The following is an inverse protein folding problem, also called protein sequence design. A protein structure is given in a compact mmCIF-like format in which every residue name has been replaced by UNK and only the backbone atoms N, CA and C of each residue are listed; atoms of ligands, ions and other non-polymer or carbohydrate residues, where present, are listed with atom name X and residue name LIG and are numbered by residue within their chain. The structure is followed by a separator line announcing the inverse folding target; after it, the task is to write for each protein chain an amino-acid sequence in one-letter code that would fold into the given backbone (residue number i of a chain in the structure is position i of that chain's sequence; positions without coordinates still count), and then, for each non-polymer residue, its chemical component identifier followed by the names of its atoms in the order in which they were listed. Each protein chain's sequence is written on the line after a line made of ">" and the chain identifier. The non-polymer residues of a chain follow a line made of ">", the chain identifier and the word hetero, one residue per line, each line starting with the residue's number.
data_IF_751013607423
#
_entry.id   IF_751013607423
#
_cell.length_a   1.000
_cell.length_b   1.000
_cell.length_c   1.000
_cell.angle_alpha   90.00
_cell.angle_beta   90.00
_cell.angle_gamma   90.00
#
_symmetry.space_group_name_H-M   'P 1'
#
loop_
_entity.id
_entity.type
_entity.pdbx_description
1 polymer ?
#
# COMPACT_ATOMS: atom_id res chain seq x y z
N UNK A 1 10.08 -58.93 -54.19
CA UNK A 1 8.98 -58.77 -53.30
C UNK A 1 9.62 -58.27 -52.08
N UNK A 2 10.77 -58.63 -51.71
CA UNK A 2 11.11 -59.26 -50.25
C UNK A 2 11.42 -57.86 -49.89
N UNK A 3 12.27 -57.00 -51.21
CA UNK A 3 12.85 -56.03 -50.82
C UNK A 3 11.91 -54.95 -50.71
N UNK A 4 10.49 -54.54 -51.23
CA UNK A 4 9.38 -53.46 -50.97
C UNK A 4 9.17 -54.22 -49.95
N UNK A 5 8.88 -55.23 -49.02
CA UNK A 5 8.23 -55.38 -47.79
C UNK A 5 9.31 -54.28 -46.88
N UNK A 6 10.69 -55.19 -47.22
CA UNK A 6 11.92 -54.20 -45.94
C UNK A 6 11.65 -52.57 -46.09
N UNK A 7 11.50 -52.50 -46.90
CA UNK A 7 11.46 -50.68 -47.53
C UNK A 7 10.19 -49.99 -46.58
N UNK A 8 8.70 -51.04 -46.58
CA UNK A 8 7.68 -50.40 -45.88
C UNK A 8 7.89 -50.60 -44.73
N UNK A 9 8.66 -51.66 -43.64
CA UNK A 9 8.98 -52.20 -42.68
C UNK A 9 9.60 -50.97 -42.15
N UNK A 10 11.13 -50.48 -42.38
CA UNK A 10 11.68 -49.84 -42.34
C UNK A 10 11.28 -47.95 -42.32
N UNK A 11 10.46 -47.58 -42.94
CA UNK A 11 9.20 -46.55 -43.13
C UNK A 11 8.40 -46.14 -42.12
N UNK A 12 8.09 -47.53 -41.42
CA UNK A 12 6.98 -47.79 -40.73
C UNK A 12 7.74 -47.81 -39.02
N UNK A 13 9.00 -48.40 -39.23
CA UNK A 13 9.36 -48.05 -37.72
C UNK A 13 10.24 -46.86 -37.32
N UNK A 14 10.57 -46.16 -38.71
CA UNK A 14 10.78 -44.61 -38.91
C UNK A 14 9.75 -43.58 -38.16
N UNK A 15 8.59 -44.04 -38.55
CA UNK A 15 7.24 -43.09 -38.23
C UNK A 15 7.14 -43.25 -37.21
N UNK A 16 6.80 -44.63 -36.51
CA UNK A 16 6.74 -44.78 -35.23
C UNK A 16 7.76 -44.47 -34.02
N UNK A 17 8.79 -44.43 -34.37
CA UNK A 17 9.73 -43.73 -33.32
C UNK A 17 10.20 -42.01 -33.77
N UNK A 18 9.53 -41.66 -34.62
CA UNK A 18 9.39 -40.37 -35.49
C UNK A 18 8.55 -40.00 -34.38
N UNK A 19 7.39 -40.16 -34.30
CA UNK A 19 6.06 -39.65 -33.72
C UNK A 19 5.95 -40.06 -31.88
N UNK A 20 6.79 -41.31 -31.40
CA UNK A 20 7.07 -41.47 -30.41
C UNK A 20 8.19 -40.14 -30.11
N UNK A 21 9.01 -39.92 -30.37
CA UNK A 21 9.62 -38.75 -30.15
C UNK A 21 9.61 -37.12 -30.16
N UNK A 22 8.21 -36.87 -31.58
CA UNK A 22 7.96 -35.46 -31.60
C UNK A 22 6.49 -35.18 -31.31
N UNK A 23 5.33 -36.33 -30.80
CA UNK A 23 4.44 -35.86 -30.79
C UNK A 23 4.36 -36.82 -29.35
N UNK A 24 4.49 -38.06 -28.49
CA UNK A 24 4.16 -38.76 -27.46
C UNK A 24 4.84 -38.18 -26.40
N UNK A 25 6.18 -37.85 -26.68
CA UNK A 25 7.03 -37.84 -25.31
C UNK A 25 7.14 -36.17 -25.15
N UNK A 26 6.55 -35.29 -25.76
CA UNK A 26 6.64 -33.53 -25.68
C UNK A 26 5.16 -33.60 -24.60
N UNK A 27 4.11 -34.80 -24.96
CA UNK A 27 2.69 -34.43 -24.62
C UNK A 27 2.32 -35.31 -23.54
N UNK A 28 3.34 -36.36 -22.98
CA UNK A 28 3.46 -36.38 -21.39
C UNK A 28 4.42 -36.24 -20.52
N UNK A 29 5.27 -35.01 -21.32
CA UNK A 29 5.75 -33.73 -20.70
C UNK A 29 4.60 -32.83 -19.89
N UNK A 30 3.65 -32.44 -20.66
CA UNK A 30 2.58 -31.72 -20.84
C UNK A 30 2.00 -31.98 -19.72
N UNK A 31 1.20 -33.33 -19.68
CA UNK A 31 0.44 -33.70 -18.54
C UNK A 31 1.07 -33.81 -17.45
N UNK A 32 1.73 -34.10 -17.15
CA UNK A 32 2.90 -33.88 -15.82
C UNK A 32 2.99 -32.30 -15.33
N UNK A 33 3.17 -31.49 -16.00
CA UNK A 33 3.39 -30.02 -16.17
C UNK A 33 1.68 -29.56 -15.88
N UNK A 34 0.57 -29.80 -16.03
CA UNK A 34 -0.60 -29.63 -15.89
C UNK A 34 -0.52 -29.93 -14.51
N UNK A 35 -0.66 -31.18 -14.20
CA UNK A 35 -1.15 -32.22 -12.57
C UNK A 35 -0.28 -31.05 -11.70
N UNK A 36 1.17 -30.70 -11.72
CA UNK A 36 1.97 -29.84 -10.95
C UNK A 36 2.18 -28.67 -10.39
N UNK A 37 1.34 -27.99 -12.11
CA UNK A 37 -0.04 -26.78 -11.57
C UNK A 37 -0.83 -27.16 -11.07
N UNK A 38 -1.32 -27.58 -10.87
CA UNK A 38 -2.62 -27.95 -10.23
C UNK A 38 -2.78 -28.73 -8.55
N UNK A 39 -1.57 -29.19 -8.59
CA UNK A 39 -1.26 -29.08 -6.92
C UNK A 39 -0.62 -27.98 -6.43
N UNK A 40 -0.48 -26.72 -7.23
CA UNK A 40 0.61 -25.75 -6.48
C UNK A 40 1.66 -25.47 -6.44
N UNK A 41 2.38 -26.69 -7.40
CA UNK A 41 3.86 -26.29 -7.57
C UNK A 41 4.67 -25.63 -8.66
N UNK A 42 4.68 -24.22 -8.40
CA UNK A 42 4.95 -23.11 -9.29
C UNK A 42 6.66 -23.17 -9.61
N UNK A 43 7.31 -23.86 -8.86
CA UNK A 43 8.98 -24.22 -8.55
C UNK A 43 9.48 -24.57 -9.87
N UNK A 44 8.36 -25.19 -10.80
CA UNK A 44 9.53 -26.31 -11.26
C UNK A 44 9.37 -25.17 -13.12
N UNK A 45 10.37 -25.53 -13.70
CA UNK A 45 11.01 -24.51 -14.78
C UNK A 45 10.34 -25.36 -15.77
N UNK A 46 9.66 -24.91 -17.12
CA UNK A 46 8.41 -25.03 -17.95
C UNK A 46 9.61 -25.01 -18.68
N UNK A 47 10.55 -26.23 -19.44
CA UNK A 47 11.46 -25.76 -20.57
C UNK A 47 10.89 -25.29 -22.15
N UNK A 48 11.58 -24.10 -22.44
CA UNK A 48 11.63 -23.42 -23.67
C UNK A 48 11.41 -24.97 -25.12
N UNK A 49 10.67 -25.27 -25.61
CA UNK A 49 10.63 -25.97 -26.83
C UNK A 49 10.60 -25.34 -28.18
N UNK A 50 11.49 -25.69 -28.91
CA UNK A 50 11.42 -24.97 -30.24
C UNK A 50 10.33 -25.85 -31.04
N UNK A 51 9.68 -26.53 -31.14
CA UNK A 51 8.54 -26.79 -32.05
C UNK A 51 7.26 -25.82 -31.86
N UNK A 52 7.05 -25.74 -33.42
CA UNK A 52 6.22 -24.49 -33.76
C UNK A 52 4.44 -24.79 -32.89
N UNK A 53 4.20 -26.02 -32.84
CA UNK A 53 3.22 -26.60 -32.65
C UNK A 53 2.67 -26.08 -30.95
N UNK A 54 3.66 -26.93 -30.68
CA UNK A 54 3.97 -26.77 -28.69
C UNK A 54 4.37 -25.54 -27.96
N UNK A 55 5.41 -24.78 -28.39
CA UNK A 55 6.17 -23.95 -28.44
C UNK A 55 5.18 -22.65 -27.43
N UNK A 56 3.94 -22.44 -28.40
CA UNK A 56 2.83 -21.46 -27.93
C UNK A 56 2.05 -21.72 -26.86
N UNK A 57 2.07 -22.97 -26.77
CA UNK A 57 1.40 -23.94 -25.86
C UNK A 57 2.14 -23.89 -24.09
N UNK A 58 3.31 -24.37 -24.17
CA UNK A 58 4.50 -24.06 -23.58
C UNK A 58 4.39 -22.66 -22.99
N UNK A 59 4.71 -21.86 -23.90
CA UNK A 59 4.84 -20.42 -23.52
C UNK A 59 3.25 -19.98 -22.55
N UNK A 60 2.12 -20.33 -23.32
CA UNK A 60 1.36 -19.72 -22.26
C UNK A 60 1.22 -20.27 -21.01
N UNK A 61 1.71 -21.30 -20.63
CA UNK A 61 1.62 -22.27 -19.52
C UNK A 61 2.71 -21.60 -18.87
N UNK A 62 3.96 -21.17 -19.25
CA UNK A 62 5.02 -20.34 -18.50
C UNK A 62 4.44 -19.01 -18.12
N UNK A 63 3.51 -18.38 -18.91
CA UNK A 63 2.96 -16.95 -18.82
C UNK A 63 1.87 -17.11 -17.14
N UNK A 64 1.04 -18.50 -17.20
CA UNK A 64 0.09 -18.83 -16.67
C UNK A 64 0.38 -18.53 -14.98
N UNK A 65 2.53 -19.66 -15.13
CA UNK A 65 2.93 -19.70 -14.23
C UNK A 65 3.24 -19.35 -13.32
N UNK A 66 3.91 -17.79 -14.39
CA UNK A 66 4.50 -16.60 -13.47
C UNK A 66 3.15 -16.09 -13.10
N UNK A 67 2.23 -15.66 -13.59
CA UNK A 67 0.94 -15.30 -13.14
C UNK A 67 0.42 -15.49 -11.94
N UNK A 68 0.46 -16.75 -11.79
CA UNK A 68 0.16 -17.64 -10.10
C UNK A 68 1.17 -17.32 -9.41
N UNK A 69 2.75 -17.54 -9.54
CA UNK A 69 3.39 -17.46 -8.88
C UNK A 69 3.20 -15.91 -8.21
N UNK A 70 3.48 -14.93 -8.90
CA UNK A 70 3.58 -13.52 -8.51
C UNK A 70 2.34 -13.26 -7.62
N UNK A 71 1.00 -13.43 -8.20
CA UNK A 71 -0.21 -13.37 -7.21
C UNK A 71 -0.34 -14.21 -6.05
N UNK A 72 0.34 -15.51 -5.87
CA UNK A 72 0.95 -16.13 -4.44
C UNK A 72 2.18 -15.63 -3.62
N UNK A 73 3.21 -15.10 -3.85
CA UNK A 73 3.88 -13.86 -3.51
C UNK A 73 3.08 -12.49 -2.73
N UNK A 74 2.19 -12.33 -3.70
CA UNK A 74 1.30 -11.21 -3.40
C UNK A 74 0.29 -10.97 -2.25
N UNK A 75 -0.25 -12.12 -2.19
CA UNK A 75 -1.09 -12.89 -1.18
C UNK A 75 -0.29 -13.00 0.40
N UNK A 76 0.86 -14.19 0.26
CA UNK A 76 1.83 -14.21 1.35
C UNK A 76 2.23 -12.76 1.38
N UNK A 77 2.75 -12.18 1.01
CA UNK A 77 3.23 -10.31 1.69
C UNK A 77 1.82 -10.13 2.48
N UNK A 78 0.72 -9.64 1.53
CA UNK A 78 0.01 -9.61 2.25
C UNK A 78 -0.92 -9.94 3.46
N UNK A 79 -0.58 -11.46 3.62
CA UNK A 79 -0.76 -12.25 4.82
C UNK A 79 -0.06 -11.65 6.05
N UNK A 80 1.56 -11.19 5.53
CA UNK A 80 2.82 -10.88 6.50
C UNK A 80 1.79 -9.32 6.98
N UNK A 81 1.23 -8.87 6.17
CA UNK A 81 1.44 -7.26 6.71
C UNK A 81 0.13 -7.14 7.68
N UNK A 82 -1.04 -7.66 7.13
CA UNK A 82 -1.85 -8.24 8.18
C UNK A 82 -1.75 -8.76 9.33
N UNK A 83 -0.86 -9.87 9.26
CA UNK A 83 -0.18 -10.47 10.74
C UNK A 83 0.87 -9.16 11.66
N UNK A 84 1.20 -8.68 10.96
CA UNK A 84 2.07 -7.43 11.45
C UNK A 84 1.47 -6.17 12.18
N UNK A 85 0.41 -5.94 11.14
CA UNK A 85 -0.40 -5.39 11.48
C UNK A 85 -1.22 -5.87 13.43
N UNK A 86 -2.25 -6.34 13.49
CA UNK A 86 -2.96 -7.19 14.20
C UNK A 86 -1.51 -7.34 15.51
N UNK A 87 -0.35 -7.69 15.33
CA UNK A 87 0.64 -7.86 16.30
C UNK A 87 0.95 -6.26 17.19
N UNK A 88 1.13 -5.37 16.34
CA UNK A 88 1.46 -4.02 16.39
C UNK A 88 0.35 -3.21 17.03
N UNK A 89 -1.24 -3.36 16.52
CA UNK A 89 -2.04 -2.98 17.36
C UNK A 89 -2.15 -3.71 18.78
N UNK A 90 -2.23 -4.72 18.53
CA UNK A 90 -2.48 -5.57 19.84
C UNK A 90 -1.24 -5.62 21.14
N UNK A 91 -0.44 -4.33 20.86
CA UNK A 91 1.13 -4.21 21.54
C UNK A 91 0.50 -2.94 21.76
N UNK A 92 0.19 -1.77 20.79
CA UNK A 92 -0.92 -0.73 21.15
C UNK A 92 -1.55 -0.15 22.46
N UNK A 93 -2.77 -1.26 21.84
CA UNK A 93 -4.05 -1.58 22.56
C UNK A 93 -3.45 -1.67 24.23
N UNK A 94 -2.70 -2.88 24.17
CA UNK A 94 -2.07 -2.81 25.68
C UNK A 94 -1.87 -1.67 26.31
N UNK A 95 -1.21 -0.62 25.87
CA UNK A 95 -0.25 0.34 26.70
C UNK A 95 -1.43 1.09 27.40
N UNK A 96 -2.59 1.71 26.49
CA UNK A 96 -3.10 2.49 27.04
C UNK A 96 -3.73 1.71 28.48
N UNK A 97 -4.77 0.60 28.12
CA UNK A 97 -5.22 -0.75 28.86
C UNK A 97 -4.49 -0.82 30.44
N UNK A 98 -3.28 -1.29 30.03
CA UNK A 98 -2.48 -1.01 31.27
C UNK A 98 -2.67 0.10 32.16
N UNK A 99 -2.35 1.30 31.37
CA UNK A 99 -2.53 2.62 32.30
C UNK A 99 -4.09 2.86 33.24
N UNK A 100 -5.06 2.45 32.04
CA UNK A 100 -6.13 2.33 33.26
C UNK A 100 -6.22 1.47 34.19
N UNK A 101 -5.79 0.07 34.03
CA UNK A 101 -6.05 -0.86 35.34
C UNK A 101 -5.54 -0.01 35.74
N UNK A 102 -4.57 0.69 36.00
CA UNK A 102 -3.16 1.10 36.94
C UNK A 102 -3.75 2.49 37.64
N UNK A 103 -4.69 3.52 37.02
CA UNK A 103 -5.82 4.31 37.66
C UNK A 103 -6.95 4.22 38.48
N UNK A 104 -7.65 2.93 37.69
CA UNK A 104 -8.65 1.90 38.45
C UNK A 104 -8.11 1.63 39.73
N UNK A 105 -6.84 0.79 39.95
CA UNK A 105 -6.23 0.23 41.30
C UNK A 105 -5.85 1.59 42.44
N UNK A 106 -5.50 2.93 42.00
CA UNK A 106 -5.20 4.07 42.63
C UNK A 106 -6.14 4.08 43.05
N UNK A 107 -7.34 4.57 41.93
CA UNK A 107 -9.12 4.93 42.75
C UNK A 107 -9.11 3.94 44.22
N UNK A 108 -9.01 2.92 43.44
CA UNK A 108 -9.78 1.61 44.36
C UNK A 108 -8.74 1.84 46.29
N UNK A 109 -7.50 1.69 45.86
CA UNK A 109 -6.36 1.72 46.90
C UNK A 109 -6.71 3.09 48.13
N UNK A 110 -7.65 3.80 46.87
CA UNK A 110 -7.24 5.35 47.92
C UNK A 110 -6.19 6.03 48.22
N UNK A 111 -5.83 5.60 47.20
CA UNK A 111 -3.90 6.36 47.28
C UNK A 111 -4.42 7.66 47.14
N UNK A 112 -5.17 8.19 46.12
CA UNK A 112 -5.38 9.81 45.83
C UNK A 112 -6.31 10.44 47.41
N UNK A 113 -5.54 11.10 47.59
CA UNK A 113 -6.35 11.82 49.04
C UNK A 113 -6.88 13.19 48.37
N UNK A 114 -6.62 13.77 47.67
CA UNK A 114 -7.91 14.77 46.95
C UNK A 114 -7.91 14.91 46.30
N UNK A 115 -9.46 15.97 45.56
CA UNK A 115 -10.69 15.57 44.84
C UNK A 115 -10.01 15.70 43.04
N UNK A 116 -8.91 16.92 43.21
CA UNK A 116 -8.17 16.73 42.20
C UNK A 116 -7.57 16.18 41.35
N UNK A 117 -7.00 15.09 41.95
CA UNK A 117 -5.93 13.81 41.92
C UNK A 117 -7.09 12.95 41.37
N UNK A 118 -8.58 12.46 41.98
CA UNK A 118 -9.29 11.75 41.28
C UNK A 118 -9.83 12.19 40.65
N UNK A 119 -9.70 13.95 40.14
CA UNK A 119 -10.49 14.32 38.58
C UNK A 119 -9.39 13.68 37.57
N UNK A 120 -8.09 14.23 37.90
CA UNK A 120 -6.91 13.88 37.33
C UNK A 120 -7.02 12.12 36.72
N UNK A 121 -7.07 11.02 38.04
CA UNK A 121 -7.24 9.68 36.90
C UNK A 121 -8.50 9.54 36.02
N UNK A 122 -9.60 10.53 36.34
CA UNK A 122 -10.79 10.20 35.56
C UNK A 122 -10.70 10.34 34.09
N UNK A 123 -10.13 11.85 33.87
CA UNK A 123 -9.77 12.11 32.64
C UNK A 123 -8.31 11.20 31.98
N UNK A 124 -7.60 11.06 32.53
CA UNK A 124 -6.34 9.59 32.46
C UNK A 124 -7.12 8.60 31.83
N UNK A 125 -7.88 7.96 32.54
CA UNK A 125 -9.14 6.55 32.29
C UNK A 125 -9.79 7.51 31.20
N UNK A 126 -10.36 7.96 31.09
CA UNK A 126 -11.00 8.82 29.53
C UNK A 126 -10.29 9.03 28.36
N UNK A 127 -9.37 9.55 28.48
CA UNK A 127 -7.93 9.72 27.53
C UNK A 127 -7.46 8.33 26.91
N UNK A 128 -7.27 7.44 27.60
CA UNK A 128 -6.59 6.24 27.08
C UNK A 128 -7.89 5.01 26.77
N UNK A 129 -9.33 5.41 27.15
CA UNK A 129 -10.53 4.74 26.43
C UNK A 129 -10.12 5.38 24.85
N UNK A 130 -10.61 6.36 24.72
CA UNK A 130 -10.50 7.28 23.70
C UNK A 130 -9.11 6.57 22.77
N UNK A 131 -8.38 6.15 23.03
CA UNK A 131 -7.09 5.93 22.46
C UNK A 131 -7.53 4.49 21.93
N UNK A 132 -8.04 3.42 22.74
CA UNK A 132 -8.30 2.27 22.77
C UNK A 132 -9.22 2.08 21.73
N UNK A 133 -10.40 3.28 21.25
CA UNK A 133 -11.91 3.11 20.68
C UNK A 133 -10.51 3.76 19.22
N UNK A 134 -9.50 4.82 19.12
CA UNK A 134 -9.05 4.97 18.00
C UNK A 134 -8.76 3.76 17.27
N UNK A 135 -7.77 3.01 18.19
CA UNK A 135 -7.16 1.42 17.77
C UNK A 135 -8.03 0.98 17.17
N UNK A 136 -9.38 0.35 17.57
CA UNK A 136 -10.07 0.00 17.14
C UNK A 136 -10.54 -0.09 15.84
N UNK A 137 -10.94 1.32 15.64
CA UNK A 137 -11.37 2.05 14.32
C UNK A 137 -10.26 1.27 13.51
N UNK A 138 -9.19 1.99 13.74
CA UNK A 138 -8.12 1.78 12.74
C UNK A 138 -7.92 0.47 12.26
N UNK A 139 -7.98 -0.76 13.19
CA UNK A 139 -8.40 -2.30 13.05
C UNK A 139 -9.51 -2.73 12.17
N UNK A 140 -10.90 -2.20 12.54
CA UNK A 140 -12.05 -2.11 11.89
C UNK A 140 -11.78 -1.99 10.23
N UNK A 141 -11.36 -0.61 10.56
CA UNK A 141 -10.89 -0.31 8.99
C UNK A 141 -9.75 -1.01 7.90
N UNK A 142 -8.81 -1.39 8.90
CA UNK A 142 -7.82 -2.37 8.19
C UNK A 142 -8.01 -3.62 8.41
N UNK A 143 -9.42 -4.26 8.81
CA UNK A 143 -9.76 -5.85 8.68
C UNK A 143 -10.81 -5.98 7.35
N UNK A 144 -11.28 -4.68 7.47
CA UNK A 144 -12.33 -4.56 5.95
C UNK A 144 -11.87 -5.26 4.77
N UNK A 145 -12.28 -6.43 4.29
CA UNK A 145 -11.60 -6.64 2.95
C UNK A 145 -11.63 -5.84 1.70
N UNK A 146 -12.07 -4.49 1.85
CA UNK A 146 -12.11 -3.20 1.35
C UNK A 146 -10.62 -2.60 1.77
N UNK A 147 -9.64 -2.94 2.60
CA UNK A 147 -8.43 -2.62 3.00
C UNK A 147 -7.65 -3.26 1.53
N UNK A 148 -7.76 -4.00 1.34
CA UNK A 148 -7.15 -5.22 0.11
C UNK A 148 -7.42 -4.66 -1.39
N UNK A 149 -8.99 -4.23 -1.22
CA UNK A 149 -9.85 -3.70 -2.70
C UNK A 149 -10.17 -2.02 -2.51
N UNK A 150 -9.25 -1.20 -2.06
CA UNK A 150 -9.08 0.02 -2.46
C UNK A 150 -10.01 0.20 -3.47
N UNK A 151 -11.06 0.57 -3.92
CA UNK A 151 -11.93 1.01 -4.94
C UNK A 151 -11.33 2.29 -5.16
N UNK A 152 -11.44 2.47 -6.79
CA UNK A 152 -11.29 3.83 -7.54
C UNK A 152 -12.24 3.91 -8.19
N UNK A 153 -12.30 4.93 -8.47
CA UNK A 153 -13.93 5.25 -9.40
C UNK A 153 -13.76 5.98 -10.82
N UNK A 154 -13.37 5.59 -11.73
CA UNK A 154 -12.55 6.45 -13.04
C UNK A 154 -13.40 7.51 -13.49
N UNK A 155 -12.84 8.98 -12.49
CA UNK A 155 -13.82 10.09 -12.85
C UNK A 155 -12.49 11.32 -13.74
N UNK A 156 -13.16 12.62 -13.74
CA UNK A 156 -11.89 13.53 -13.80
C UNK A 156 -12.55 14.59 -13.05
N UNK A 157 -11.80 15.61 -12.82
CA UNK A 157 -11.87 16.49 -11.63
C UNK A 157 -10.98 17.75 -12.29
N UNK A 158 -11.80 18.77 -11.62
CA UNK A 158 -10.76 20.31 -12.56
C UNK A 158 -9.87 20.24 -10.84
N UNK A 159 -8.65 20.40 -10.92
CA UNK A 159 -7.46 21.27 -9.58
C UNK A 159 -8.49 22.17 -8.63
N UNK A 160 -8.77 23.03 -9.28
CA UNK A 160 -9.67 23.90 -8.16
C UNK A 160 -10.48 23.12 -7.33
N UNK A 161 -11.80 22.37 -7.91
CA UNK A 161 -12.40 21.59 -7.04
C UNK A 161 -11.59 20.76 -5.94
N UNK A 162 -10.55 19.89 -6.01
CA UNK A 162 -9.98 19.39 -5.32
C UNK A 162 -9.43 19.86 -4.54
N UNK A 163 -9.01 21.41 -4.37
CA UNK A 163 -8.13 22.18 -3.40
C UNK A 163 -8.96 23.50 -2.71
N UNK A 164 -10.30 23.77 -3.29
CA UNK A 164 -11.19 24.35 -2.39
C UNK A 164 -11.61 23.16 -1.64
N UNK A 165 -12.02 21.84 -2.21
CA UNK A 165 -12.37 21.01 -0.47
C UNK A 165 -11.45 20.74 0.57
N UNK A 166 -9.67 21.02 -0.23
CA UNK A 166 -8.67 21.14 1.02
C UNK A 166 -8.62 22.39 1.96
N UNK A 167 -8.85 23.63 1.13
CA UNK A 167 -8.70 25.13 1.57
C UNK A 167 -9.72 25.25 3.08
N UNK A 168 -11.13 24.63 2.49
CA UNK A 168 -12.48 24.79 3.47
C UNK A 168 -11.97 23.45 4.79
N UNK A 169 -11.43 22.86 4.35
CA UNK A 169 -11.15 21.40 5.92
C UNK A 169 -10.24 22.11 6.67
N UNK A 170 -9.13 22.22 6.06
CA UNK A 170 -7.78 23.07 6.68
C UNK A 170 -7.45 24.22 6.97
N UNK A 171 -8.26 25.09 6.53
CA UNK A 171 -7.40 26.87 6.78
C UNK A 171 -8.18 26.94 8.16
N UNK A 172 -9.07 26.45 8.97
CA UNK A 172 -9.73 27.31 10.12
C UNK A 172 -8.63 25.99 11.13
N UNK A 173 -8.93 25.10 10.56
CA UNK A 173 -7.90 23.48 11.60
C UNK A 173 -7.04 24.78 12.01
N UNK A 174 -5.77 24.55 10.49
CA UNK A 174 -4.39 25.39 10.72
C UNK A 174 -4.46 26.03 11.66
N UNK A 175 -5.20 27.35 11.49
CA UNK A 175 -5.43 28.78 11.63
C UNK A 175 -5.57 28.27 13.72
N UNK A 176 -6.31 27.24 14.05
CA UNK A 176 -6.87 27.09 15.35
C UNK A 176 -5.40 26.78 16.39
N UNK A 177 -4.56 25.50 14.97
CA UNK A 177 -3.61 25.20 15.55
C UNK A 177 -2.35 26.45 15.54
N UNK A 178 -1.86 27.67 15.15
CA UNK A 178 -1.51 28.38 14.97
C UNK A 178 -0.24 27.81 13.60
N UNK A 179 -0.73 27.53 12.86
CA UNK A 179 -0.13 26.27 11.98
C UNK A 179 -0.34 27.74 10.78
N UNK A 180 1.50 28.30 10.08
CA UNK A 180 0.97 29.03 9.01
C UNK A 180 0.53 27.92 7.21
N UNK A 181 -0.84 28.24 7.22
CA UNK A 181 -0.78 27.58 5.67
C UNK A 181 -0.97 28.28 4.48
N UNK A 182 0.03 27.69 3.57
CA UNK A 182 -0.12 28.81 2.58
C UNK A 182 -0.38 27.41 0.98
N UNK A 183 -1.38 28.25 0.17
CA UNK A 183 -1.68 27.50 -1.18
C UNK A 183 -1.46 28.40 -2.04
N UNK A 184 -0.06 28.26 -2.72
CA UNK A 184 0.29 28.76 -4.04
C UNK A 184 -0.49 28.94 -5.07
N UNK A 185 -0.61 30.27 -5.92
CA UNK A 185 -1.26 29.93 -7.38
C UNK A 185 -0.54 29.10 -7.95
N UNK A 186 -2.09 28.51 -9.01
CA UNK A 186 -2.04 27.36 -9.42
C UNK A 186 -2.78 27.72 -11.04
N UNK A 187 -2.02 27.29 -11.87
CA UNK A 187 -3.13 26.73 -12.97
C UNK A 187 -4.24 26.04 -12.74
N UNK A 188 -5.35 25.98 -13.25
CA UNK A 188 -6.68 25.08 -13.22
C UNK A 188 -6.57 24.66 -14.40
N UNK A 189 -6.38 23.02 -13.93
CA UNK A 189 -6.79 21.87 -15.55
C UNK A 189 -7.78 20.37 -14.46
N UNK A 190 -7.95 19.88 -15.96
CA UNK A 190 -8.76 18.29 -15.51
C UNK A 190 -7.80 17.52 -15.21
N UNK A 191 -7.86 17.27 -14.17
CA UNK A 191 -7.44 15.55 -13.69
C UNK A 191 -7.37 14.32 -13.82
N UNK A 192 -7.10 13.50 -14.25
CA UNK A 192 -7.95 12.36 -14.06
C UNK A 192 -7.33 11.67 -12.86
N UNK A 193 -8.98 11.22 -12.48
CA UNK A 193 -8.59 10.41 -11.35
C UNK A 193 -10.00 10.39 -10.62
N UNK A 194 -10.32 9.46 -9.62
CA UNK A 194 -11.42 9.46 -8.12
C UNK A 194 -11.09 10.71 -7.53
N UNK A 195 -11.97 11.77 -7.82
CA UNK A 195 -12.25 12.88 -6.78
C UNK A 195 -12.34 12.70 -5.41
N UNK A 196 -13.29 11.84 -4.93
CA UNK A 196 -13.17 11.89 -3.35
C UNK A 196 -11.59 10.80 -3.05
N UNK A 197 -11.35 10.17 -3.56
CA UNK A 197 -9.47 9.08 -3.50
C UNK A 197 -8.72 10.35 -3.70
N UNK A 198 -8.38 11.33 -4.40
CA UNK A 198 -7.69 12.64 -4.44
C UNK A 198 -7.36 13.60 -3.06
N UNK A 199 -8.63 13.73 -3.08
CA UNK A 199 -8.92 14.72 -1.84
C UNK A 199 -8.78 13.39 -0.48
N UNK A 200 -8.68 12.44 -0.63
CA UNK A 200 -8.52 11.62 0.66
C UNK A 200 -6.90 11.44 0.76
N UNK A 201 -6.49 11.17 -0.57
CA UNK A 201 -4.66 11.27 -0.57
C UNK A 201 -4.40 12.91 -0.05
N UNK A 202 -4.78 13.72 -0.28
CA UNK A 202 -3.62 14.67 0.16
C UNK A 202 -4.39 15.46 1.68
N UNK A 203 -5.63 14.80 2.48
CA UNK A 203 -6.12 14.97 3.57
C UNK A 203 -5.10 13.79 4.61
N UNK A 204 -4.52 12.63 3.85
CA UNK A 204 -3.66 12.14 4.56
C UNK A 204 -2.19 12.74 4.53
N UNK A 205 -1.64 13.23 3.14
CA UNK A 205 -0.75 14.21 3.30
C UNK A 205 -0.18 15.16 4.60
N UNK A 206 -1.41 16.32 4.55
CA UNK A 206 -1.42 17.26 5.39
C UNK A 206 -1.65 16.57 6.83
N UNK A 207 -2.37 15.92 6.94
CA UNK A 207 -2.48 15.25 8.26
C UNK A 207 -1.00 14.69 8.76
N UNK A 208 -0.23 14.55 8.13
CA UNK A 208 1.19 13.63 8.36
C UNK A 208 1.79 15.40 8.40
N UNK A 209 1.60 15.97 7.67
CA UNK A 209 2.87 17.69 7.56
C UNK A 209 2.34 18.03 9.15
N UNK A 210 0.81 18.26 9.40
CA UNK A 210 0.72 18.88 10.79
C UNK A 210 1.25 17.86 11.94
N UNK A 211 1.34 16.63 11.77
CA UNK A 211 1.62 15.80 12.83
C UNK A 211 3.20 15.54 13.20
N UNK A 212 3.97 15.96 11.85
CA UNK A 212 5.02 15.31 12.18
C UNK A 212 6.53 16.33 11.55
N UNK A 213 5.59 17.76 11.44
CA UNK A 213 6.35 19.03 11.05
C UNK A 213 6.72 19.95 12.44
N UNK A 214 7.19 20.96 12.88
CA UNK A 214 7.82 21.54 13.70
C UNK A 214 6.16 22.59 14.43
N UNK A 215 5.51 22.20 13.58
CA UNK A 215 4.11 23.38 13.53
C UNK A 215 4.12 24.69 13.26
N UNK A 216 4.92 25.09 12.33
CA UNK A 216 5.41 26.49 12.08
C UNK A 216 4.28 26.72 10.85
N UNK A 217 5.10 25.62 9.60
CA UNK A 217 4.21 26.10 8.16
C UNK A 217 4.27 24.75 7.56
N UNK A 218 3.09 24.57 6.91
CA UNK A 218 2.64 24.02 5.70
C UNK A 218 1.93 24.78 5.01
N UNK A 219 2.58 24.26 3.44
CA UNK A 219 2.63 24.98 2.27
C UNK A 219 1.60 23.94 1.09
N UNK A 220 1.41 24.21 0.47
CA UNK A 220 1.07 23.85 -0.94
C UNK A 220 1.61 24.09 -2.21
N UNK A 221 1.99 23.88 -3.08
CA UNK A 221 2.88 24.59 -3.78
C UNK A 221 2.83 23.03 -5.38
N UNK A 222 2.70 24.01 -6.62
CA UNK A 222 2.05 22.61 -7.77
C UNK A 222 3.63 22.95 -8.47
N UNK A 223 3.61 22.43 -9.24
CA UNK A 223 4.37 21.98 -10.64
C UNK A 223 3.80 21.15 -12.13
N UNK A 224 4.39 21.35 -12.95
CA UNK A 224 3.89 20.56 -13.84
C UNK A 224 5.18 19.76 -14.69
N UNK A 225 4.55 18.79 -14.86
CA UNK A 225 5.88 17.74 -16.04
C UNK A 225 5.12 17.04 -16.84
N UNK A 226 5.56 17.17 -18.55
CA UNK A 226 4.68 16.46 -19.60
C UNK A 226 3.29 16.27 -19.07
N UNK A 227 2.55 15.30 -18.81
CA UNK A 227 0.80 15.19 -19.01
C UNK A 227 0.66 15.28 -17.49
N UNK A 228 1.49 15.77 -16.54
CA UNK A 228 1.17 15.58 -14.90
C UNK A 228 0.76 16.75 -14.48
N UNK A 229 0.13 16.84 -13.36
CA UNK A 229 0.27 18.19 -12.39
C UNK A 229 0.79 17.27 -11.12
N UNK A 230 1.80 18.68 -10.28
CA UNK A 230 2.55 17.72 -9.03
C UNK A 230 2.16 18.28 -8.38
N UNK A 231 1.25 17.94 -6.89
CA UNK A 231 1.01 19.12 -5.92
C UNK A 231 2.13 18.29 -4.72
N UNK A 232 2.72 19.48 -4.54
CA UNK A 232 3.79 19.34 -3.07
C UNK A 232 3.05 19.38 -2.01
N UNK A 233 3.09 18.72 -0.79
CA UNK A 233 2.71 19.32 0.66
C UNK A 233 4.22 19.18 0.85
N UNK A 234 4.97 20.38 1.70
CA UNK A 234 5.51 20.68 2.25
C UNK A 234 5.43 21.04 3.86
N UNK A 235 5.90 20.21 4.80
CA UNK A 235 6.18 21.29 6.45
C UNK A 235 7.47 21.68 6.17
N UNK A 236 7.80 22.72 7.64
CA UNK A 236 8.99 22.97 8.02
C UNK A 236 9.09 21.93 9.10
N UNK A 237 10.57 21.90 9.88
CA UNK A 237 10.87 20.93 10.79
C UNK A 237 11.28 19.82 10.81
N UNK A 238 12.14 18.92 9.50
CA UNK A 238 11.89 17.76 9.23
C UNK A 238 13.16 17.13 9.87
N UNK A 239 13.06 15.96 10.55
CA UNK A 239 13.60 15.67 11.90
C UNK A 239 13.99 14.03 10.95
N UNK A 240 13.38 13.60 10.44
CA UNK A 240 13.49 12.33 9.79
C UNK A 240 14.98 12.19 8.65
N UNK A 241 15.71 10.64 8.90
CA UNK A 241 16.52 10.78 7.87
C UNK A 241 16.24 10.26 7.05
N UNK A 242 17.20 10.72 5.61
CA UNK A 242 17.41 10.28 4.12
C UNK A 242 17.23 9.08 4.05
N UNK A 243 18.04 8.28 4.58
CA UNK A 243 17.70 6.53 4.66
C UNK A 243 16.46 6.13 4.87
N UNK A 244 15.71 6.85 5.72
CA UNK A 244 14.25 6.25 6.05
C UNK A 244 13.17 6.49 4.86
N UNK A 245 13.55 7.22 4.24
CA UNK A 245 12.74 7.60 2.83
C UNK A 245 12.11 6.50 2.10
N UNK A 246 13.29 5.73 1.81
CA UNK A 246 13.12 4.23 1.18
C UNK A 246 12.04 3.67 1.63
N UNK A 247 11.61 3.43 3.11
CA UNK A 247 10.68 2.66 3.55
C UNK A 247 9.63 3.41 4.09
N UNK A 248 9.45 5.31 3.82
CA UNK A 248 8.30 5.80 4.31
C UNK A 248 6.95 5.37 3.88
N UNK A 249 7.03 4.69 2.62
CA UNK A 249 5.52 4.30 1.98
C UNK A 249 5.42 2.49 2.19
N UNK A 250 6.38 2.10 2.94
CA UNK A 250 5.82 0.80 3.48
C UNK A 250 4.70 0.74 4.35
N UNK A 251 4.01 -0.62 4.45
CA UNK A 251 3.08 -0.89 5.35
C UNK A 251 3.47 -0.43 6.87
N UNK A 252 2.62 0.08 7.88
CA UNK A 252 3.22 0.25 9.53
C UNK A 252 4.40 0.84 9.41
N UNK A 253 5.13 1.33 8.74
CA UNK A 253 6.53 1.83 8.61
C UNK A 253 6.03 3.01 9.36
N UNK A 254 6.97 3.63 10.55
CA UNK A 254 7.47 4.49 11.37
C UNK A 254 8.23 4.87 11.48
N UNK A 255 8.51 6.21 11.23
CA UNK A 255 10.31 6.86 10.76
C UNK A 255 10.77 7.23 12.09
N UNK A 256 11.84 7.52 12.62
CA UNK A 256 12.51 7.83 14.05
C UNK A 256 11.88 9.14 14.43
N UNK A 257 11.22 9.46 13.75
CA UNK A 257 10.63 11.27 14.16
C UNK A 257 9.54 10.84 14.63
N UNK A 258 8.80 9.82 14.41
CA UNK A 258 7.16 8.76 14.40
C UNK A 258 7.23 9.55 16.45
N UNK A 259 7.89 9.19 17.55
CA UNK A 259 8.21 9.19 18.79
C UNK A 259 6.79 8.71 19.00
N UNK A 260 6.26 9.68 20.41
CA UNK A 260 5.27 8.87 20.41
C UNK A 260 3.48 9.29 20.13
N UNK A 261 4.14 10.00 18.66
CA UNK A 261 2.87 10.43 17.76
C UNK A 261 2.11 9.05 17.91
N UNK A 262 1.07 8.75 17.80
CA UNK A 262 -0.30 7.91 17.48
C UNK A 262 -0.88 7.50 15.75
N UNK A 263 -0.74 6.47 15.39
CA UNK A 263 -0.81 6.52 14.49
C UNK A 263 -0.30 4.91 14.05
N UNK A 264 -1.22 4.40 12.79
CA UNK A 264 -0.59 3.08 12.13
C UNK A 264 0.70 2.88 11.43
N UNK A 265 0.69 4.37 10.69
CA UNK A 265 1.87 3.87 9.66
C UNK A 265 1.11 3.21 8.45
N UNK A 266 0.16 3.64 8.42
CA UNK A 266 -0.88 2.99 6.80
C UNK A 266 -1.24 4.29 6.12
N UNK A 267 -1.19 5.54 6.84
CA UNK A 267 -1.66 6.61 5.75
C UNK A 267 -0.83 7.17 4.49
N UNK A 268 0.27 7.16 4.79
CA UNK A 268 1.56 7.21 3.32
C UNK A 268 1.14 5.93 2.33
N UNK A 269 1.05 4.70 2.14
CA UNK A 269 1.15 3.37 2.43
C UNK A 269 -0.29 3.71 1.16
N UNK A 270 -1.33 3.51 1.80
CA UNK A 270 -2.36 4.05 1.35
C UNK A 270 -2.71 4.82 0.11
N UNK A 271 -2.12 5.77 0.54
CA UNK A 271 -1.99 7.35 -0.49
C UNK A 271 -0.96 6.51 -1.50
N UNK A 272 -0.48 5.91 -1.28
CA UNK A 272 0.87 5.36 -2.87
C UNK A 272 -0.11 4.54 -2.99
N UNK A 273 -1.02 3.51 -3.07
CA UNK A 273 -1.90 2.67 -3.26
C UNK A 273 -2.89 3.54 -4.26
N UNK A 274 -3.52 4.41 -3.66
CA UNK A 274 -4.37 4.98 -4.11
C UNK A 274 -4.07 5.56 -5.53
N UNK A 275 -3.15 6.27 -5.11
CA UNK A 275 -2.17 6.87 -6.72
C UNK A 275 -1.97 5.87 -7.65
N UNK A 276 -1.59 4.79 -7.51
CA UNK A 276 -0.69 3.65 -8.36
C UNK A 276 -2.12 3.50 -9.01
N UNK A 277 -3.32 3.34 -8.08
CA UNK A 277 -4.21 3.14 -9.07
C UNK A 277 -5.03 3.66 -10.25
N UNK A 278 -4.57 5.28 -9.81
CA UNK A 278 -4.93 6.33 -10.41
C UNK A 278 -4.08 7.03 -11.73
N UNK A 279 -2.87 5.37 -11.71
CA UNK A 279 -1.73 5.53 -12.89
C UNK A 279 -0.80 7.10 -12.49
N UNK A 280 -0.97 7.25 -10.79
CA UNK A 280 -0.44 7.95 -10.63
C UNK A 280 0.90 7.79 -9.52
N UNK A 281 1.00 8.29 -8.79
CA UNK A 281 2.65 8.12 -7.46
C UNK A 281 2.60 9.24 -6.54
N UNK A 282 2.94 8.60 -5.24
CA UNK A 282 3.34 9.73 -4.04
C UNK A 282 4.95 9.41 -3.76
N UNK A 283 5.85 10.47 -4.03
CA UNK A 283 7.05 9.99 -3.92
C UNK A 283 7.54 11.46 -2.24
N UNK A 284 8.65 11.39 -1.60
CA UNK A 284 8.80 12.39 -0.54
C UNK A 284 10.05 12.63 -0.55
N UNK A 285 10.82 13.93 -0.66
CA UNK A 285 12.15 14.16 -0.52
C UNK A 285 11.95 14.99 0.75
N UNK A 286 13.51 15.05 1.00
CA UNK A 286 13.91 16.18 2.10
C UNK A 286 14.48 17.15 1.71
N UNK A 287 14.50 18.34 1.76
CA UNK A 287 14.34 19.75 0.82
C UNK A 287 15.41 20.64 2.39
N UNK A 288 16.71 20.55 2.50
CA UNK A 288 16.74 21.64 3.77
C UNK A 288 16.81 20.80 5.15
N UNK A 289 16.10 21.70 5.64
CA UNK A 289 15.03 21.18 6.92
C UNK A 289 13.79 20.98 6.46
N UNK A 290 13.02 20.71 5.41
CA UNK A 290 11.49 21.35 5.14
C UNK A 290 11.44 19.48 4.73
N UNK A 291 10.64 19.07 4.80
CA UNK A 291 9.90 17.58 4.19
C UNK A 291 8.67 17.52 3.46
N UNK A 292 8.96 17.36 2.47
CA UNK A 292 8.06 17.36 0.42
C UNK A 292 7.73 16.28 0.46
N UNK A 293 6.43 16.20 0.34
CA UNK A 293 5.62 14.70 -0.12
C UNK A 293 5.12 15.48 -1.40
N UNK A 294 4.84 14.73 -2.72
CA UNK A 294 4.49 14.97 -3.70
C UNK A 294 3.86 13.98 -4.17
N UNK A 295 2.52 14.37 -4.59
CA UNK A 295 1.37 13.86 -5.04
C UNK A 295 1.52 14.19 -6.76
N UNK A 296 1.52 13.14 -7.90
CA UNK A 296 1.84 13.03 -9.24
C UNK A 296 0.39 12.70 -9.72
N UNK A 297 -0.35 13.91 -10.25
CA UNK A 297 -1.43 12.95 -11.13
C UNK A 297 -1.69 13.56 -12.23
N UNK A 298 -1.97 12.91 -13.31
CA UNK A 298 -2.07 12.69 -14.52
C UNK A 298 -3.17 13.90 -14.87
N UNK A 299 -2.77 14.87 -16.45
CA UNK A 299 -4.39 15.29 -16.66
C UNK A 299 -4.76 14.85 -17.48
N UNK A 300 -5.96 15.03 -17.90
CA UNK A 300 -7.24 14.42 -19.06
C UNK A 300 -6.12 15.34 -20.31
#
# INVERSE_FOLDING_TARGET
>A
MDIALGILFSMSVFLVTYMKKKIIKPFHRMEHLTEELAKGNLSMPIPAEKSQYLGRFLWGMDMLRNTLEDNKEKQLQLQKEKKTLILSLTHDIKTPLSAIHLYVRVLEEGLYTTEEKCVEAYHGIEKNVKEIEDYVSEITEASREDFLHLTVDPGEVYLSTVIEAIRMLYEDKLGQLHVSFGIQAYTDCLLKGDPDRLIEVLQNLLENAVKYGDGERVNLSFGEEEDCILIHVLNSGCTLKAEELVNLFDSFYRGSNAGSAKGSGLGLYISRQLMRKMDGEVYAEIQEQDFVVTMVVRKV
#
